data_IF_894141556915
#
_entry.id   IF_894141556915
#
_cell.length_a   1.000
_cell.length_b   1.000
_cell.length_c   1.000
_cell.angle_alpha   90.00
_cell.angle_beta   90.00
_cell.angle_gamma   90.00
#
_symmetry.space_group_name_H-M   'P 1'
#
loop_
_entity.id
_entity.type
_entity.pdbx_description
1 polymer ?
#
# COMPACT_ATOMS: atom_id res chain seq x y z
N UNK A 1 18.24 -42.13 -36.57
CA UNK A 1 18.09 -41.02 -37.65
C UNK A 1 18.28 -39.81 -36.54
N UNK A 2 19.29 -38.76 -36.30
CA UNK A 2 19.04 -37.88 -35.70
C UNK A 2 18.27 -37.07 -34.64
N UNK A 3 19.16 -37.36 -33.81
CA UNK A 3 18.65 -36.42 -32.47
C UNK A 3 19.13 -34.76 -32.41
N UNK A 4 18.42 -33.76 -33.33
CA UNK A 4 19.03 -32.27 -33.29
C UNK A 4 18.97 -32.14 -32.02
N UNK A 5 20.15 -31.27 -31.11
CA UNK A 5 19.82 -30.72 -29.99
C UNK A 5 19.19 -29.19 -30.35
N UNK A 6 18.05 -29.08 -29.12
CA UNK A 6 17.27 -28.01 -29.51
C UNK A 6 17.74 -26.59 -28.83
N UNK A 7 18.98 -26.07 -29.31
CA UNK A 7 19.57 -25.11 -29.00
C UNK A 7 18.47 -23.72 -28.16
N UNK A 8 18.29 -24.06 -26.83
CA UNK A 8 17.31 -23.46 -25.94
C UNK A 8 17.85 -22.11 -25.58
N UNK A 9 17.41 -20.70 -26.20
CA UNK A 9 17.57 -19.45 -26.21
C UNK A 9 16.70 -18.64 -25.22
N UNK A 10 17.07 -17.61 -24.59
CA UNK A 10 15.96 -16.98 -23.56
C UNK A 10 15.70 -15.93 -24.39
N UNK A 11 14.31 -15.39 -23.69
CA UNK A 11 13.80 -14.10 -24.13
C UNK A 11 14.60 -13.11 -23.47
N UNK A 12 15.13 -11.99 -24.04
CA UNK A 12 15.87 -11.09 -23.17
C UNK A 12 15.51 -9.82 -22.17
N UNK A 13 13.93 -10.23 -22.74
CA UNK A 13 12.76 -8.92 -22.13
C UNK A 13 12.30 -9.91 -20.93
N UNK A 14 11.33 -11.16 -21.15
CA UNK A 14 11.19 -11.70 -19.85
C UNK A 14 11.49 -12.82 -19.38
N UNK A 15 12.92 -13.32 -19.89
CA UNK A 15 13.47 -14.29 -19.24
C UNK A 15 12.69 -16.01 -19.11
N UNK A 16 11.48 -15.86 -20.45
CA UNK A 16 11.08 -17.28 -20.86
C UNK A 16 12.12 -18.10 -22.07
N UNK A 17 11.98 -19.16 -21.71
CA UNK A 17 12.78 -20.15 -22.68
C UNK A 17 11.88 -20.10 -23.99
N UNK A 18 12.73 -19.48 -25.10
CA UNK A 18 12.42 -19.62 -26.26
C UNK A 18 13.44 -20.85 -27.11
N UNK A 19 12.98 -21.05 -28.35
CA UNK A 19 13.97 -22.13 -29.46
C UNK A 19 13.48 -20.92 -30.55
N UNK A 20 15.20 -21.41 -31.37
CA UNK A 20 15.03 -20.69 -33.04
C UNK A 20 14.21 -20.86 -33.56
N UNK A 21 12.68 -21.20 -33.38
CA UNK A 21 11.73 -21.43 -33.97
C UNK A 21 10.97 -20.69 -34.01
N UNK A 22 10.65 -19.46 -33.16
CA UNK A 22 9.73 -18.64 -32.60
C UNK A 22 9.57 -17.67 -34.27
N UNK A 23 8.07 -17.89 -34.22
CA UNK A 23 7.65 -16.01 -35.03
C UNK A 23 7.97 -15.02 -34.62
N UNK A 24 8.17 -14.62 -33.73
CA UNK A 24 8.62 -13.08 -33.16
C UNK A 24 10.48 -13.42 -32.85
N UNK A 25 10.63 -12.43 -33.99
CA UNK A 25 12.69 -12.56 -33.75
C UNK A 25 12.74 -10.93 -34.62
N UNK A 26 13.79 -10.84 -33.96
CA UNK A 26 14.36 -8.95 -34.21
C UNK A 26 15.80 -9.13 -34.32
N UNK A 27 16.54 -8.75 -35.35
CA UNK A 27 18.15 -8.46 -35.50
C UNK A 27 18.20 -7.01 -34.82
N UNK A 28 19.10 -7.09 -33.91
CA UNK A 28 20.03 -6.10 -33.19
C UNK A 28 21.68 -6.27 -32.97
N UNK A 29 22.22 -5.49 -33.69
CA UNK A 29 23.87 -5.34 -33.55
C UNK A 29 24.05 -6.97 -34.25
N UNK A 30 23.72 -7.01 -35.75
CA UNK A 30 24.10 -8.56 -36.36
C UNK A 30 23.63 -10.30 -35.15
N UNK A 31 23.23 -9.91 -34.80
CA UNK A 31 22.36 -10.73 -33.62
C UNK A 31 21.16 -11.32 -33.76
N UNK A 32 20.68 -12.17 -34.02
CA UNK A 32 19.20 -12.90 -33.96
C UNK A 32 18.97 -12.75 -32.59
N UNK A 33 17.69 -12.26 -32.00
CA UNK A 33 16.90 -12.15 -31.14
C UNK A 33 15.61 -13.10 -30.98
N UNK A 34 15.15 -13.83 -30.23
CA UNK A 34 13.71 -14.77 -30.44
C UNK A 34 13.29 -14.05 -29.41
N UNK A 35 11.55 -13.90 -29.25
CA UNK A 35 11.08 -13.62 -28.05
C UNK A 35 10.00 -14.66 -27.74
N UNK A 36 9.09 -14.67 -26.86
CA UNK A 36 8.11 -15.69 -26.43
C UNK A 36 6.63 -14.98 -27.24
N UNK A 37 6.89 -13.65 -27.35
CA UNK A 37 5.51 -12.72 -28.02
C UNK A 37 5.70 -11.74 -28.63
N UNK A 38 4.85 -11.05 -29.80
CA UNK A 38 4.65 -9.93 -30.31
C UNK A 38 5.10 -8.60 -29.55
N UNK A 39 4.07 -9.15 -27.23
CA UNK A 39 4.51 -8.09 -26.91
C UNK A 39 6.05 -7.59 -26.30
N UNK A 40 6.66 -8.44 -26.30
CA UNK A 40 8.04 -8.72 -25.96
C UNK A 40 9.02 -8.11 -26.70
N UNK A 41 8.95 -8.41 -28.33
CA UNK A 41 9.40 -7.95 -29.49
C UNK A 41 9.13 -7.04 -29.62
N UNK A 42 7.85 -6.33 -28.99
CA UNK A 42 7.76 -4.76 -29.48
C UNK A 42 8.47 -4.11 -28.14
N UNK A 43 8.25 -4.24 -26.98
CA UNK A 43 9.10 -3.77 -26.00
C UNK A 43 11.10 -3.81 -26.30
N UNK A 44 11.46 -4.48 -26.48
CA UNK A 44 12.76 -4.83 -27.34
C UNK A 44 13.02 -3.59 -28.74
N UNK A 45 12.28 -4.10 -29.28
CA UNK A 45 12.39 -2.91 -30.70
C UNK A 45 12.29 -1.31 -29.82
N UNK A 46 11.96 -0.77 -28.86
CA UNK A 46 11.82 0.31 -28.35
C UNK A 46 12.72 0.57 -27.57
N UNK A 47 13.15 0.10 -26.63
CA UNK A 47 14.38 0.34 -26.22
C UNK A 47 15.45 -0.84 -25.70
N UNK A 48 16.33 -1.67 -26.73
CA UNK A 48 17.13 -2.56 -27.03
C UNK A 48 18.09 -2.26 -25.62
N UNK A 49 18.32 -1.30 -25.44
CA UNK A 49 20.29 -0.99 -24.59
C UNK A 49 19.24 -1.69 -22.96
N UNK A 50 18.17 -1.58 -22.51
CA UNK A 50 17.83 -1.87 -21.45
C UNK A 50 17.81 -3.42 -20.64
N UNK A 51 17.63 -4.16 -21.96
CA UNK A 51 18.00 -5.46 -21.95
C UNK A 51 19.04 -6.41 -22.43
N UNK A 52 20.23 -5.57 -22.91
CA UNK A 52 21.06 -5.74 -22.80
C UNK A 52 22.43 -5.95 -22.40
N UNK A 53 22.12 -5.29 -20.91
CA UNK A 53 23.04 -5.04 -20.04
C UNK A 53 23.35 -6.36 -18.98
N UNK A 54 24.22 -6.86 -19.20
CA UNK A 54 24.48 -8.12 -18.46
C UNK A 54 24.42 -7.90 -17.16
N UNK A 55 23.92 -8.25 -16.00
CA UNK A 55 24.25 -9.41 -14.98
C UNK A 55 23.07 -9.42 -14.09
N UNK A 56 22.41 -10.25 -14.72
CA UNK A 56 21.13 -11.19 -13.97
C UNK A 56 22.04 -12.23 -12.62
N UNK A 57 22.03 -11.88 -11.69
CA UNK A 57 22.19 -12.90 -10.24
C UNK A 57 20.58 -13.09 -10.26
N UNK A 58 20.25 -14.46 -9.56
CA UNK A 58 18.76 -14.77 -9.09
C UNK A 58 18.39 -14.11 -8.13
N UNK A 59 16.74 -13.85 -8.48
CA UNK A 59 15.58 -13.32 -7.32
C UNK A 59 16.42 -13.96 -6.45
N UNK A 60 16.68 -13.31 -5.13
CA UNK A 60 16.54 -13.18 -3.63
C UNK A 60 15.78 -11.57 -3.19
N UNK A 61 14.80 -11.55 -2.54
CA UNK A 61 13.85 -11.19 -1.48
C UNK A 61 15.01 -9.90 -0.96
N UNK A 62 15.05 -8.86 -1.85
CA UNK A 62 15.49 -7.60 -1.17
C UNK A 62 15.06 -6.47 -1.89
N UNK A 63 13.71 -5.68 -0.81
CA UNK A 63 13.91 -4.21 -1.03
C UNK A 63 13.53 -3.69 -2.87
N UNK A 64 12.55 -3.14 -3.14
CA UNK A 64 12.11 -2.43 -3.97
C UNK A 64 12.64 -1.26 -3.61
N UNK A 65 13.56 -0.74 -4.42
CA UNK A 65 14.34 0.49 -4.34
C UNK A 65 13.24 1.37 -5.17
N UNK A 66 13.03 2.97 -4.30
CA UNK A 66 12.49 3.95 -4.49
C UNK A 66 12.57 4.34 -5.59
N UNK A 67 11.52 5.04 -6.12
CA UNK A 67 11.41 5.95 -7.26
C UNK A 67 12.23 7.22 -7.15
N UNK A 68 12.91 7.72 -8.30
CA UNK A 68 13.91 8.76 -7.56
C UNK A 68 12.76 9.61 -6.72
N UNK A 69 13.80 10.00 -5.50
CA UNK A 69 13.43 11.22 -4.86
C UNK A 69 13.74 12.04 -5.21
N UNK A 70 13.63 13.20 -5.59
CA UNK A 70 14.24 15.25 -5.57
C UNK A 70 15.26 15.06 -4.23
N UNK A 71 16.55 15.17 -4.71
CA UNK A 71 17.34 15.49 -3.41
C UNK A 71 16.77 17.37 -2.88
N UNK A 72 15.64 16.84 -1.59
CA UNK A 72 15.71 18.07 -0.64
C UNK A 72 14.19 17.79 -0.51
N UNK A 73 13.62 16.78 -0.64
CA UNK A 73 11.89 16.76 -0.71
C UNK A 73 11.57 16.16 0.82
N UNK A 74 11.50 17.79 2.00
CA UNK A 74 11.14 17.63 3.71
C UNK A 74 10.09 17.34 3.04
N UNK A 75 9.95 15.88 4.24
CA UNK A 75 8.35 15.00 4.38
C UNK A 75 8.24 15.49 5.95
N UNK A 76 6.89 15.86 6.26
CA UNK A 76 6.37 15.59 7.50
C UNK A 76 4.90 15.52 7.76
N UNK A 77 4.69 14.66 9.12
CA UNK A 77 3.55 14.04 9.68
C UNK A 77 2.57 15.02 9.62
N UNK A 78 1.40 14.95 9.22
CA UNK A 78 0.28 15.78 9.22
C UNK A 78 -0.35 16.18 10.85
N UNK A 79 -0.18 15.06 11.63
CA UNK A 79 -0.63 15.43 13.11
C UNK A 79 0.40 15.76 13.94
N UNK A 80 2.00 16.47 13.18
CA UNK A 80 2.82 16.17 14.07
C UNK A 80 3.92 17.09 12.95
N UNK A 81 3.47 18.36 13.11
CA UNK A 81 4.47 19.26 12.10
C UNK A 81 5.76 19.49 12.09
N UNK A 82 6.18 19.22 13.75
CA UNK A 82 7.16 19.64 14.50
C UNK A 82 8.37 18.26 13.72
N UNK A 83 7.94 17.31 13.29
CA UNK A 83 8.34 15.81 12.17
C UNK A 83 8.57 16.07 11.43
N UNK A 84 10.46 16.54 10.52
CA UNK A 84 10.33 16.61 9.40
C UNK A 84 11.57 15.84 8.91
N UNK A 85 11.63 14.58 7.93
CA UNK A 85 12.82 14.02 7.88
C UNK A 85 12.89 14.04 6.16
N UNK A 86 14.33 13.78 5.85
CA UNK A 86 14.36 14.29 4.44
C UNK A 86 13.74 12.48 3.69
N UNK A 87 13.52 11.72 4.20
CA UNK A 87 13.41 10.65 3.54
C UNK A 87 11.89 9.96 3.93
N UNK A 88 11.10 9.19 3.37
CA UNK A 88 9.44 8.90 3.87
C UNK A 88 9.69 7.65 4.53
N UNK A 89 8.79 7.58 5.02
CA UNK A 89 8.54 6.70 6.43
C UNK A 89 7.40 7.08 7.27
N UNK A 90 7.43 6.30 8.45
CA UNK A 90 6.50 6.66 9.10
C UNK A 90 6.76 7.26 10.33
N UNK A 91 6.05 8.30 10.84
CA UNK A 91 6.46 9.24 12.21
C UNK A 91 6.65 8.84 13.40
N UNK A 92 7.58 8.86 14.38
CA UNK A 92 8.01 8.50 15.41
C UNK A 92 7.32 8.62 16.42
N UNK A 93 6.51 9.43 16.20
CA UNK A 93 5.51 10.15 17.66
C UNK A 93 4.12 9.04 17.24
N UNK A 94 3.29 9.44 16.13
CA UNK A 94 1.87 8.74 16.05
C UNK A 94 1.94 7.57 15.18
N UNK A 95 3.04 6.81 14.06
CA UNK A 95 3.39 5.95 13.79
C UNK A 95 2.57 6.05 12.21
N UNK A 96 1.82 7.51 12.02
CA UNK A 96 1.44 7.23 10.43
C UNK A 96 2.88 8.03 9.12
N UNK A 97 2.20 7.39 8.34
CA UNK A 97 2.86 7.85 7.27
C UNK A 97 3.35 9.16 7.06
N UNK A 98 4.46 9.64 6.40
CA UNK A 98 5.06 10.61 6.60
C UNK A 98 5.10 11.30 5.35
N UNK A 99 4.30 12.49 4.67
CA UNK A 99 3.43 13.07 3.48
C UNK A 99 4.53 14.17 2.96
N UNK A 100 5.22 14.26 1.49
CA UNK A 100 5.67 15.58 1.50
C UNK A 100 5.12 17.28 1.97
N UNK A 101 5.90 17.87 2.47
CA UNK A 101 5.82 19.02 2.95
C UNK A 101 5.18 19.99 1.47
N UNK A 102 5.62 19.85 0.37
CA UNK A 102 4.79 20.43 -0.86
C UNK A 102 4.45 19.17 -1.10
N UNK A 103 3.03 19.70 -1.72
CA UNK A 103 2.36 18.32 -2.96
C UNK A 103 3.29 18.75 -3.71
N UNK A 104 3.45 17.22 -4.41
CA UNK A 104 4.32 16.78 -5.36
C UNK A 104 3.58 17.06 -6.68
N UNK A 105 3.64 17.51 -7.93
CA UNK A 105 2.63 17.66 -8.79
C UNK A 105 2.53 16.14 -9.64
N UNK A 106 3.66 15.61 -9.62
CA UNK A 106 3.62 13.81 -9.77
C UNK A 106 2.31 13.15 -9.16
N UNK A 107 1.74 12.01 -9.77
CA UNK A 107 0.31 11.47 -9.12
C UNK A 107 0.40 10.62 -7.69
N UNK A 108 -0.11 11.64 -6.76
CA UNK A 108 0.46 11.01 -5.60
C UNK A 108 -0.53 9.95 -5.67
N UNK A 109 0.29 8.86 -5.58
CA UNK A 109 -0.20 7.24 -5.18
C UNK A 109 -1.36 7.20 -4.17
N UNK A 110 -2.75 6.74 -4.13
CA UNK A 110 -3.91 6.93 -3.76
C UNK A 110 -3.79 5.43 -3.07
N UNK A 111 -2.66 4.85 -2.58
CA UNK A 111 -2.47 3.42 -2.77
C UNK A 111 -2.78 3.25 -1.04
N UNK A 112 -2.32 4.10 0.04
CA UNK A 112 -3.04 3.94 1.59
C UNK A 112 -4.41 4.05 1.60
N UNK A 113 -4.86 5.04 0.87
CA UNK A 113 -6.29 5.07 0.88
C UNK A 113 -7.13 3.87 0.38
N UNK A 114 -6.65 3.36 -0.87
CA UNK A 114 -7.60 2.22 -1.42
C UNK A 114 -7.09 1.02 -0.43
N UNK A 115 -5.91 0.72 0.32
CA UNK A 115 -5.77 -0.14 1.10
C UNK A 115 -6.31 -0.31 2.26
N UNK A 116 -6.18 0.82 3.02
CA UNK A 116 -7.55 1.03 3.56
C UNK A 116 -9.07 0.54 4.00
N UNK A 117 -9.70 1.29 2.62
CA UNK A 117 -10.92 1.03 1.64
C UNK A 117 -10.79 -0.86 1.77
N UNK A 118 -10.12 -1.15 1.03
CA UNK A 118 -10.06 -2.44 0.46
C UNK A 118 -10.28 -3.26 2.00
N UNK A 119 -9.06 -2.78 2.75
CA UNK A 119 -9.42 -3.95 4.22
C UNK A 119 -10.67 -3.80 5.06
N UNK A 120 -11.17 -2.50 4.91
CA UNK A 120 -12.63 -2.43 5.68
C UNK A 120 -13.54 -3.12 4.50
N UNK A 121 -14.04 -2.64 3.51
CA UNK A 121 -14.54 -3.23 2.62
C UNK A 121 -14.81 -5.13 2.69
N UNK A 122 -13.52 -5.52 2.38
CA UNK A 122 -13.31 -6.83 2.86
C UNK A 122 -13.72 -7.57 4.24
N UNK A 123 -13.53 -6.84 5.58
CA UNK A 123 -13.97 -7.42 6.68
C UNK A 123 -15.06 -6.75 7.08
N UNK A 124 -15.77 -5.95 6.89
CA UNK A 124 -17.06 -5.67 7.38
C UNK A 124 -18.14 -6.44 6.90
N UNK A 125 -18.14 -7.24 6.18
CA UNK A 125 -18.85 -8.48 5.96
C UNK A 125 -19.04 -9.54 6.91
N UNK A 126 -17.89 -9.80 7.55
CA UNK A 126 -17.59 -11.14 8.55
C UNK A 126 -17.37 -10.02 9.84
N UNK A 127 -17.20 -9.13 10.00
CA UNK A 127 -17.39 -8.25 11.34
C UNK A 127 -19.09 -8.34 12.07
N UNK A 128 -19.95 -8.04 10.55
CA UNK A 128 -21.28 -8.10 10.74
C UNK A 128 -22.03 -9.41 11.12
N UNK A 129 -21.17 -10.41 10.73
CA UNK A 129 -21.76 -11.73 10.92
C UNK A 129 -21.27 -12.35 12.42
N UNK A 130 -20.18 -11.50 12.57
CA UNK A 130 -19.79 -11.96 14.02
C UNK A 130 -20.41 -11.33 15.45
N UNK A 131 -21.21 -10.10 14.74
CA UNK A 131 -21.52 -9.19 15.88
C UNK A 131 -23.17 -9.66 15.90
N UNK A 132 -23.53 -10.11 14.81
CA UNK A 132 -25.04 -10.66 14.58
C UNK A 132 -24.61 -12.06 15.29
N UNK A 133 -23.60 -13.30 15.21
CA UNK A 133 -23.46 -14.38 16.17
C UNK A 133 -24.18 -13.93 17.63
N UNK A 134 -22.70 -12.83 18.21
CA UNK A 134 -22.81 -12.43 19.31
C UNK A 134 -23.51 -12.67 20.12
N UNK A 135 -24.88 -11.25 19.47
CA UNK A 135 -26.04 -10.42 20.33
C UNK A 135 -26.97 -11.71 19.67
N UNK A 136 -27.45 -12.22 18.62
CA UNK A 136 -28.26 -13.16 18.74
C UNK A 136 -28.52 -14.84 18.95
N UNK A 137 -26.30 -14.93 18.88
CA UNK A 137 -26.54 -16.73 18.64
C UNK A 137 -27.25 -17.27 20.36
N UNK A 138 -27.66 -16.73 21.18
CA UNK A 138 -28.41 -16.90 22.23
C UNK A 138 -29.58 -16.97 22.36
N UNK A 139 -30.34 -15.90 21.43
CA UNK A 139 -31.57 -16.00 21.34
C UNK A 139 -32.03 -16.99 20.21
N UNK A 140 -31.55 -17.25 19.36
CA UNK A 140 -31.97 -18.00 18.30
C UNK A 140 -31.50 -19.23 18.17
N UNK A 141 -30.42 -19.60 19.08
CA UNK A 141 -29.83 -21.17 19.01
C UNK A 141 -29.77 -21.93 17.87
N UNK A 142 -29.05 -21.21 17.12
CA UNK A 142 -29.16 -22.07 15.84
C UNK A 142 -27.95 -22.92 15.86
N UNK A 143 -26.94 -22.74 16.81
CA UNK A 143 -25.43 -23.80 17.03
C UNK A 143 -25.55 -23.57 18.84
N UNK A 144 -24.78 -24.82 18.73
CA UNK A 144 -24.24 -25.03 19.79
C UNK A 144 -23.09 -24.04 20.33
N UNK A 145 -23.45 -23.47 21.60
CA UNK A 145 -22.36 -22.29 22.00
C UNK A 145 -20.81 -22.99 21.67
N UNK A 146 -20.33 -23.94 21.70
CA UNK A 146 -18.92 -23.93 21.70
C UNK A 146 -18.37 -24.03 19.83
N UNK A 147 -19.56 -24.44 19.33
CA UNK A 147 -19.71 -24.68 17.71
C UNK A 147 -19.32 -23.17 17.57
N UNK A 148 -20.16 -22.33 17.90
CA UNK A 148 -20.11 -20.92 17.55
C UNK A 148 -18.97 -20.10 18.06
N UNK A 149 -18.42 -20.24 19.60
CA UNK A 149 -16.68 -19.56 19.56
C UNK A 149 -15.75 -19.77 18.46
N UNK A 150 -16.20 -21.32 18.11
CA UNK A 150 -15.06 -21.48 16.71
C UNK A 150 -15.54 -21.01 15.21
N UNK A 151 -16.50 -21.04 15.06
CA UNK A 151 -17.01 -20.02 13.94
C UNK A 151 -16.68 -18.49 14.16
N UNK A 152 -16.78 -18.10 15.30
CA UNK A 152 -16.44 -16.21 15.54
C UNK A 152 -14.35 -16.62 15.29
N UNK A 153 -14.11 -17.27 16.32
CA UNK A 153 -12.42 -17.25 15.90
C UNK A 153 -12.69 -17.52 14.58
N UNK A 154 -12.67 -18.16 13.38
CA UNK A 154 -12.24 -18.49 12.12
C UNK A 154 -12.80 -17.04 11.56
N UNK A 155 -13.57 -16.49 11.77
CA UNK A 155 -14.24 -15.53 11.18
C UNK A 155 -13.18 -13.93 11.54
N UNK A 156 -13.16 -13.93 13.07
CA UNK A 156 -12.53 -12.86 13.91
C UNK A 156 -11.38 -12.79 13.38
N UNK A 157 -10.27 -13.83 13.32
CA UNK A 157 -8.89 -14.31 12.80
C UNK A 157 -8.64 -13.34 11.65
N UNK A 158 -8.98 -13.25 10.36
CA UNK A 158 -8.72 -12.30 9.32
C UNK A 158 -8.73 -11.10 9.55
N UNK A 159 -9.96 -10.69 10.33
CA UNK A 159 -10.56 -9.22 10.75
C UNK A 159 -9.30 -8.48 11.60
N UNK A 160 -8.93 -9.73 12.31
CA UNK A 160 -7.96 -8.69 13.35
C UNK A 160 -6.26 -9.19 13.13
N UNK A 161 -6.22 -9.83 12.55
CA UNK A 161 -4.61 -10.49 11.98
C UNK A 161 -4.97 -9.66 10.66
N UNK A 162 -5.20 -9.24 9.52
CA UNK A 162 -5.24 -9.22 8.04
C UNK A 162 -5.76 -7.65 8.85
N UNK A 163 -6.62 -7.19 9.04
CA UNK A 163 -7.40 -6.14 8.47
C UNK A 163 -6.83 -4.97 9.85
N UNK A 164 -6.39 -5.59 11.26
CA UNK A 164 -5.88 -4.85 12.13
C UNK A 164 -4.11 -5.18 12.53
N UNK A 165 -3.68 -5.80 11.63
CA UNK A 165 -2.23 -5.41 10.95
C UNK A 165 -1.50 -4.32 11.23
N UNK A 166 -2.02 -2.75 10.10
CA UNK A 166 -1.06 -1.91 10.45
C UNK A 166 -1.43 -1.16 12.04
N UNK A 167 -2.97 -1.69 12.77
CA UNK A 167 -2.80 -1.01 14.22
C UNK A 167 -2.16 -1.77 15.41
N UNK A 168 -1.28 -2.91 15.15
CA UNK A 168 -0.20 -3.77 15.76
C UNK A 168 1.07 -3.17 15.48
N UNK A 169 0.92 -2.81 14.28
CA UNK A 169 2.76 -2.56 13.84
C UNK A 169 2.75 -0.46 14.47
N UNK A 170 1.76 -0.20 14.12
CA UNK A 170 1.96 1.35 14.93
C UNK A 170 1.67 1.09 16.36
N UNK A 171 0.89 0.33 16.92
CA UNK A 171 0.92 0.13 18.38
C UNK A 171 2.21 -0.19 18.93
N UNK A 172 3.10 -1.00 18.30
CA UNK A 172 4.38 -2.03 18.68
C UNK A 172 4.92 -0.73 18.53
N UNK A 173 5.51 0.03 17.41
CA UNK A 173 6.25 1.16 17.35
C UNK A 173 5.91 2.20 18.07
N UNK A 174 4.82 2.56 18.50
CA UNK A 174 4.77 3.51 20.03
C UNK A 174 5.29 3.10 21.36
N UNK A 175 4.83 1.72 21.30
CA UNK A 175 5.35 1.12 22.46
C UNK A 175 7.28 1.72 23.01
N UNK A 176 7.87 0.94 21.75
CA UNK A 176 9.45 0.67 21.50
C UNK A 176 9.62 2.67 21.83
N UNK A 177 9.19 3.20 21.21
CA UNK A 177 9.68 5.03 20.91
C UNK A 177 9.14 5.36 22.24
N UNK A 178 8.72 4.38 23.53
CA UNK A 178 7.75 5.38 24.62
C UNK A 178 6.93 6.24 24.78
N UNK A 179 6.53 6.53 23.26
CA UNK A 179 5.14 7.80 22.95
C UNK A 179 3.81 6.70 22.89
N UNK A 180 2.99 6.72 23.86
CA UNK A 180 1.66 5.94 24.08
C UNK A 180 0.77 7.17 23.19
N UNK A 181 -0.13 6.56 22.30
CA UNK A 181 -1.00 6.89 21.61
C UNK A 181 -2.21 6.11 21.08
N UNK A 182 -3.11 6.51 20.93
CA UNK A 182 -5.00 5.98 20.19
C UNK A 182 -4.16 4.52 19.81
N UNK A 183 -3.46 4.52 18.81
CA UNK A 183 -3.04 2.70 18.76
C UNK A 183 -2.56 2.31 19.43
N UNK A 184 -1.73 2.26 20.86
CA UNK A 184 -1.19 1.51 21.49
C UNK A 184 -2.37 1.21 22.15
N UNK A 185 -3.59 2.00 22.19
CA UNK A 185 -4.75 1.49 23.10
C UNK A 185 -5.60 0.58 22.43
N UNK A 186 -5.63 0.73 21.12
CA UNK A 186 -6.26 0.03 20.35
C UNK A 186 -5.66 -1.55 19.79
N UNK A 187 -3.97 -1.47 19.69
CA UNK A 187 -3.88 -2.67 19.38
C UNK A 187 -3.26 -3.21 20.99
N UNK A 188 -3.31 -2.43 21.78
CA UNK A 188 -3.20 -3.67 23.16
C UNK A 188 -4.99 -4.57 23.71
N UNK A 189 -5.79 -3.60 23.78
CA UNK A 189 -6.99 -4.00 23.54
C UNK A 189 -7.61 -4.92 22.94
N UNK A 190 -7.37 -4.59 21.55
CA UNK A 190 -7.94 -5.55 20.91
C UNK A 190 -7.06 -7.02 20.67
N UNK A 191 -5.92 -6.77 20.85
CA UNK A 191 -5.11 -8.37 20.89
C UNK A 191 -5.16 -8.39 22.47
N UNK A 192 -5.48 -8.21 23.43
CA UNK A 192 -5.78 -8.85 24.41
C UNK A 192 -6.94 -9.51 24.36
N UNK A 193 -8.11 -8.81 24.19
CA UNK A 193 -9.51 -9.48 23.57
C UNK A 193 -9.34 -10.75 23.12
N UNK A 194 -8.73 -10.50 21.66
CA UNK A 194 -8.53 -11.84 21.17
C UNK A 194 -7.73 -12.45 21.21
N UNK A 195 -6.64 -12.54 22.27
CA UNK A 195 -5.72 -13.52 22.56
C UNK A 195 -6.55 -14.24 23.81
N UNK A 196 -7.67 -13.60 24.63
CA UNK A 196 -7.83 -14.14 25.52
C UNK A 196 -9.17 -15.10 24.85
N UNK A 197 -10.10 -14.66 23.81
CA UNK A 197 -10.74 -15.15 23.10
C UNK A 197 -10.30 -16.61 22.92
N UNK A 198 -8.84 -16.78 22.22
CA UNK A 198 -8.43 -18.02 21.31
C UNK A 198 -7.99 -18.80 22.88
N UNK A 199 -7.61 -18.48 23.85
CA UNK A 199 -7.45 -19.16 24.74
C UNK A 199 -8.74 -19.75 25.25
N UNK A 200 -9.80 -18.90 25.26
CA UNK A 200 -10.54 -19.47 26.09
C UNK A 200 -11.41 -20.36 24.88
N UNK A 201 -11.52 -20.53 23.59
CA UNK A 201 -12.04 -21.33 22.87
C UNK A 201 -11.26 -22.46 22.76
N UNK A 202 -9.69 -22.69 22.45
CA UNK A 202 -8.93 -23.66 22.34
C UNK A 202 -8.22 -24.40 23.39
N UNK A 203 -8.03 -23.88 24.82
CA UNK A 203 -7.70 -24.51 25.94
C UNK A 203 -8.99 -24.09 27.07
N UNK A 204 -9.86 -24.22 27.38
CA UNK A 204 -11.19 -23.74 28.04
C UNK A 204 -10.86 -24.38 29.39
N UNK A 205 -10.16 -25.64 29.70
CA UNK A 205 -9.47 -26.26 30.78
C UNK A 205 -8.60 -25.12 31.71
N UNK A 206 -8.24 -24.30 31.27
CA UNK A 206 -7.06 -23.23 31.50
C UNK A 206 -7.82 -22.65 32.72
N UNK A 207 -9.49 -21.96 32.33
CA UNK A 207 -10.10 -21.68 32.97
C UNK A 207 -10.57 -22.26 34.13
N UNK A 208 -11.09 -21.60 35.54
CA UNK A 208 -11.96 -22.05 36.54
C UNK A 208 -13.53 -22.79 35.84
N UNK A 209 -13.56 -23.71 36.62
CA UNK A 209 -15.01 -23.80 36.06
C UNK A 209 -16.30 -22.68 36.15
N UNK A 210 -16.12 -22.13 37.53
CA UNK A 210 -16.69 -20.68 37.68
C UNK A 210 -16.91 -19.36 36.43
N UNK A 211 -15.92 -19.78 35.35
CA UNK A 211 -15.91 -18.94 34.18
C UNK A 211 -16.83 -19.74 32.90
N UNK A 212 -17.44 -21.03 33.05
CA UNK A 212 -17.67 -21.70 32.08
C UNK A 212 -18.99 -21.60 32.37
N UNK A 213 -20.18 -21.07 30.97
CA UNK A 213 -21.53 -20.65 31.23
C UNK A 213 -22.03 -21.65 30.26
N UNK A 214 -22.68 -21.79 30.17
CA UNK A 214 -23.64 -22.82 28.86
C UNK A 214 -22.75 -23.62 28.09
N UNK A 215 -21.66 -24.21 28.71
CA UNK A 215 -20.85 -25.27 28.02
C UNK A 215 -19.48 -24.77 27.51
N UNK A 216 -19.44 -23.60 27.45
CA UNK A 216 -18.28 -22.52 26.99
C UNK A 216 -17.53 -21.72 28.14
N UNK A 217 -16.52 -21.10 28.00
CA UNK A 217 -16.25 -19.50 28.61
C UNK A 217 -16.46 -18.71 27.49
N UNK A 218 -17.09 -17.66 28.14
CA UNK A 218 -17.70 -16.02 27.95
C UNK A 218 -16.14 -15.96 26.87
N UNK A 219 -16.51 -15.36 25.23
CA UNK A 219 -15.48 -14.64 24.52
C UNK A 219 -15.49 -12.96 24.26
N UNK A 220 -14.51 -12.44 23.14
CA UNK A 220 -15.03 -11.23 22.93
C UNK A 220 -13.98 -11.23 21.58
N UNK A 221 -14.66 -11.73 20.97
CA UNK A 221 -14.15 -11.78 19.59
C UNK A 221 -15.10 -10.47 18.64
N UNK A 222 -15.79 -10.14 18.89
CA UNK A 222 -16.95 -9.54 18.26
C UNK A 222 -16.37 -7.92 19.07
N UNK A 223 -15.77 -8.39 20.22
CA UNK A 223 -15.39 -6.38 20.71
C UNK A 223 -14.41 -6.22 20.00
N UNK A 224 -13.05 -7.40 19.50
CA UNK A 224 -11.97 -6.79 18.82
C UNK A 224 -12.26 -6.69 17.40
N UNK A 225 -13.39 -7.41 16.51
CA UNK A 225 -13.87 -7.20 15.37
C UNK A 225 -14.28 -6.00 15.31
N UNK A 226 -15.67 -5.43 16.09
CA UNK A 226 -15.72 -4.54 15.80
C UNK A 226 -15.28 -3.10 15.56
N UNK A 227 -14.24 -3.24 16.85
CA UNK A 227 -13.34 -1.55 16.99
C UNK A 227 -12.54 -1.88 15.89
N UNK A 228 -11.82 -2.66 15.81
CA UNK A 228 -11.15 -2.69 14.43
C UNK A 228 -12.09 -2.29 13.53
N UNK A 229 -12.82 -2.68 13.30
CA UNK A 229 -13.76 -2.22 11.46
C UNK A 229 -14.41 -0.82 12.02
N UNK A 230 -14.57 -0.30 13.50
CA UNK A 230 -14.90 0.78 13.59
C UNK A 230 -13.81 2.09 13.17
N UNK A 231 -12.25 1.64 13.74
CA UNK A 231 -10.82 2.17 13.47
C UNK A 231 -10.80 2.21 11.73
N UNK A 232 -10.53 1.00 11.25
CA UNK A 232 -10.87 1.59 9.52
C UNK A 232 -11.41 2.08 9.15
N UNK A 233 -13.13 2.19 9.51
CA UNK A 233 -13.96 3.20 9.03
C UNK A 233 -13.33 4.90 9.54
N UNK A 234 -13.17 5.29 10.89
CA UNK A 234 -12.09 6.25 11.38
C UNK A 234 -11.24 6.69 10.20
N UNK A 235 -9.73 5.85 10.17
CA UNK A 235 -9.23 6.23 9.23
C UNK A 235 -9.54 6.36 7.77
N UNK A 236 -10.13 5.98 7.09
CA UNK A 236 -10.85 5.80 5.76
C UNK A 236 -11.58 7.17 5.62
N UNK A 237 -12.25 7.81 6.24
CA UNK A 237 -13.26 8.97 6.82
C UNK A 237 -11.79 10.15 6.81
N UNK A 238 -10.94 10.12 7.42
CA UNK A 238 -9.82 11.18 7.84
C UNK A 238 -8.91 11.10 6.58
N UNK A 239 -8.42 10.24 5.94
CA UNK A 239 -7.31 10.16 4.35
C UNK A 239 -8.11 10.52 3.42
N UNK A 240 -10.15 10.41 3.43
CA UNK A 240 -10.64 10.85 2.60
C UNK A 240 -10.95 12.38 2.43
N UNK A 241 -11.36 12.65 3.61
CA UNK A 241 -11.45 14.30 3.97
C UNK A 241 -9.80 15.04 3.43
N UNK A 242 -8.95 14.34 4.10
CA UNK A 242 -7.30 14.93 4.04
C UNK A 242 -6.88 15.07 2.57
N UNK A 243 -7.33 14.37 1.37
CA UNK A 243 -7.28 13.61 0.22
C UNK A 243 -7.92 14.88 -0.70
N UNK A 244 -9.24 15.06 -0.42
CA UNK A 244 -10.05 16.28 -1.03
C UNK A 244 -9.61 17.38 -0.81
N UNK A 245 -9.05 17.76 -0.16
CA UNK A 245 -7.93 19.14 0.12
C UNK A 245 -7.18 19.37 -0.09
N UNK A 246 -6.06 18.24 -0.37
CA UNK A 246 -5.09 18.51 -0.55
C UNK A 246 -4.99 18.41 -2.35
N UNK A 247 -6.16 17.92 -3.14
CA UNK A 247 -6.29 18.14 -4.33
C UNK A 247 -6.49 19.32 -4.82
N UNK A 248 -7.82 20.16 -3.94
CA UNK A 248 -7.95 21.56 -4.13
C UNK A 248 -6.76 22.29 -4.33
N UNK A 249 -5.38 22.68 -2.84
CA UNK A 249 -4.48 22.85 -3.58
C UNK A 249 -3.99 22.50 -4.34
N UNK A 250 -3.75 21.38 -4.85
CA UNK A 250 -2.94 21.19 -6.26
C UNK A 250 -3.18 21.63 -7.61
N UNK A 251 -4.36 21.52 -7.44
CA UNK A 251 -5.27 22.38 -8.18
C UNK A 251 -4.45 23.87 -8.90
N UNK A 252 -4.66 24.45 -7.72
CA UNK A 252 -4.12 25.52 -7.91
C UNK A 252 -3.03 26.20 -8.43
N UNK A 253 -1.90 25.18 -7.69
CA UNK A 253 -0.33 25.13 -8.08
C UNK A 253 -0.31 24.61 -9.62
N UNK A 254 -1.18 23.72 -10.05
CA UNK A 254 -1.03 23.09 -11.64
C UNK A 254 -1.37 24.55 -12.63
N UNK A 255 -1.82 25.36 -12.10
CA UNK A 255 -2.19 26.39 -13.07
C UNK A 255 -1.06 27.37 -13.21
N UNK A 256 0.00 27.39 -12.26
CA UNK A 256 1.05 28.23 -12.45
C UNK A 256 1.75 27.57 -13.57
N UNK A 257 2.48 28.47 -14.59
CA UNK A 257 3.10 28.12 -15.94
C UNK A 257 3.89 27.79 -15.87
N UNK A 258 4.41 26.44 -16.61
CA UNK A 258 6.08 25.78 -16.32
C UNK A 258 6.97 26.95 -17.39
N UNK A 259 6.21 27.10 -18.34
CA UNK A 259 6.93 27.90 -19.38
C UNK A 259 6.41 29.22 -19.70
N UNK A 260 7.15 30.21 -19.96
CA UNK A 260 6.91 31.35 -20.56
C UNK A 260 7.79 31.88 -22.29
N UNK A 261 6.98 31.91 -22.93
CA UNK A 261 7.58 32.79 -24.08
C UNK A 261 7.92 34.39 -23.86
N UNK A 262 9.12 34.30 -24.23
CA UNK A 262 10.13 35.62 -24.22
C UNK A 262 10.21 36.06 -25.60
N UNK A 263 10.15 37.16 -25.77
CA UNK A 263 10.82 37.91 -27.33
C UNK A 263 12.21 38.49 -27.07
N UNK A 264 12.76 38.32 -27.54
CA UNK A 264 14.28 38.73 -27.70
C UNK A 264 14.68 39.86 -28.44
N UNK A 265 15.87 40.46 -28.12
CA UNK A 265 15.81 42.42 -28.85
C UNK A 265 15.91 42.18 -30.17
N UNK A 266 16.19 41.10 -30.53
CA UNK A 266 15.97 40.67 -32.15
C UNK A 266 14.38 40.54 -32.77
N UNK A 267 13.72 40.52 -31.97
CA UNK A 267 12.50 39.94 -32.08
C UNK A 267 11.82 38.73 -31.98
N UNK A 268 12.61 37.83 -32.35
CA UNK A 268 12.44 36.25 -32.18
C UNK A 268 12.01 36.00 -30.77
N UNK A 269 11.26 34.83 -30.99
CA UNK A 269 10.43 34.08 -29.66
C UNK A 269 10.89 32.73 -29.64
N UNK A 270 11.24 32.70 -28.21
CA UNK A 270 12.02 31.66 -27.73
C UNK A 270 10.95 31.09 -25.92
N UNK A 271 10.63 29.86 -25.96
CA UNK A 271 9.99 28.99 -24.72
C UNK A 271 11.34 28.65 -23.85
N UNK A 272 11.05 29.38 -23.25
CA UNK A 272 11.92 29.20 -21.25
C UNK A 272 11.29 28.52 -20.46
N UNK A 273 12.00 27.95 -19.56
CA UNK A 273 11.28 27.94 -18.01
C UNK A 273 11.23 29.18 -17.13
N UNK A 274 9.89 29.12 -16.22
CA UNK A 274 9.61 30.10 -15.72
C UNK A 274 10.68 30.54 -14.99
N UNK A 275 11.45 29.54 -14.28
CA UNK A 275 12.51 30.26 -13.46
C UNK A 275 13.89 31.08 -13.97
N UNK A 276 13.78 31.37 -15.64
CA UNK A 276 14.94 31.64 -16.32
C UNK A 276 14.29 33.10 -16.85
N UNK A 277 12.77 33.52 -16.01
CA UNK A 277 12.46 34.75 -16.66
C UNK A 277 12.74 36.00 -16.01
N UNK A 278 13.00 36.65 -15.75
CA UNK A 278 13.83 37.88 -15.10
C UNK A 278 12.79 39.39 -15.50
N UNK A 279 13.06 40.18 -14.54
CA UNK A 279 12.33 41.68 -14.47
C UNK A 279 13.08 42.34 -15.60
N UNK A 280 11.90 42.76 -16.37
CA UNK A 280 12.33 43.33 -17.78
C UNK A 280 11.80 42.50 -19.31
N UNK A 281 11.90 41.27 -18.94
CA UNK A 281 11.40 40.26 -20.19
C UNK A 281 10.48 40.83 -20.81
N UNK A 282 10.41 41.03 -22.02
CA UNK A 282 9.08 40.66 -23.26
C UNK A 282 8.74 39.41 -23.07
N UNK A 283 7.29 39.44 -22.77
CA UNK A 283 6.72 38.12 -22.71
C UNK A 283 5.65 38.16 -23.77
N UNK A 284 5.13 37.01 -24.60
CA UNK A 284 3.96 36.71 -25.89
C UNK A 284 3.14 35.69 -24.85
N UNK A 285 2.18 36.42 -24.60
CA UNK A 285 0.60 35.52 -24.13
C UNK A 285 -0.13 35.66 -25.58
N UNK A 286 -0.52 34.40 -26.16
CA UNK A 286 -1.49 34.00 -26.78
C UNK A 286 -3.06 33.90 -26.00
N UNK A 287 -4.03 34.17 -26.69
CA UNK A 287 -5.52 33.78 -26.35
C UNK A 287 -5.59 32.38 -26.67
#
# INVERSE_FOLDING_TARGET
MNTSPKTTLTDPVCGMTVTASSPHTLQHQNRPYYFCSANCQGKFATNPAQYLSDTKTPASVASAEPAEVSPGTLYTCPMHPEVQQEHPGNCPKCGMTLEPMLPSLAEEDHTELHDFQRRFWWTLPLTLVVFVLAMAGHRLQWMNMAVQSWVELVLATPIVLWAGWPFFVRGWQSLVNRSPNMWTLIGLGTGAAYSYSVVATLAPQVFPDSFISMGRVAVYFEAAAVIISLTLMGQVFELKARSQTSAAIKSLLGLAPKTARRIRTDGSEEDVPLSNVHVGDSLRVRP
#
